data_IF_558118479357
#
_entry.id   IF_558118479357
#
_cell.length_a   1.000
_cell.length_b   1.000
_cell.length_c   1.000
_cell.angle_alpha   90.00
_cell.angle_beta   90.00
_cell.angle_gamma   90.00
#
_symmetry.space_group_name_H-M   'P 1'
#
loop_
_entity.id
_entity.type
_entity.pdbx_description
1 polymer ?
#
# COMPACT_ATOMS: atom_id res chain seq x y z
N UNK A 1 7.13 -6.83 -9.72
CA UNK A 1 5.26 -6.85 -9.95
C UNK A 1 5.39 -7.09 -11.53
N UNK A 2 5.43 -8.32 -11.66
CA UNK A 2 5.69 -8.58 -13.17
C UNK A 2 4.35 -8.63 -13.88
N UNK A 3 3.28 -9.12 -13.45
CA UNK A 3 2.03 -10.02 -13.64
C UNK A 3 0.98 -8.89 -14.27
N UNK A 4 1.12 -7.23 -14.12
CA UNK A 4 0.11 -6.36 -13.93
C UNK A 4 -0.15 -6.05 -15.24
N UNK A 5 -1.46 -6.24 -15.91
CA UNK A 5 -1.63 -5.76 -16.84
C UNK A 5 -2.14 -4.50 -16.73
N UNK A 6 -1.63 -3.49 -17.74
CA UNK A 6 -1.63 -2.00 -17.54
C UNK A 6 -2.61 -1.87 -18.15
N UNK A 7 -3.85 -2.55 -18.85
CA UNK A 7 -5.04 -2.31 -19.52
C UNK A 7 -6.11 -2.70 -18.70
N UNK A 8 -5.48 -3.74 -17.85
CA UNK A 8 -6.70 -4.02 -16.96
C UNK A 8 -6.88 -3.00 -16.02
N UNK A 9 -5.77 -2.70 -15.53
CA UNK A 9 -5.80 -1.68 -14.05
C UNK A 9 -6.82 -0.35 -14.33
N UNK A 10 -6.55 0.29 -16.04
CA UNK A 10 -6.85 1.33 -16.24
C UNK A 10 -8.23 1.63 -16.55
N UNK A 11 -9.23 0.74 -15.49
CA UNK A 11 -10.71 0.52 -15.52
C UNK A 11 -10.81 1.14 -14.01
N UNK A 12 -9.43 1.10 -13.03
CA UNK A 12 -9.61 1.95 -12.17
C UNK A 12 -9.26 2.91 -11.96
N UNK A 13 -9.28 3.99 -12.99
CA UNK A 13 -8.72 5.36 -13.11
C UNK A 13 -9.37 5.86 -12.47
N UNK A 14 -10.85 6.13 -12.81
CA UNK A 14 -11.60 7.16 -11.71
C UNK A 14 -11.84 7.16 -10.68
N UNK A 15 -11.61 6.00 -9.82
CA UNK A 15 -11.62 5.53 -8.70
C UNK A 15 -10.54 6.22 -7.84
N UNK A 16 -9.29 5.92 -8.53
CA UNK A 16 -7.84 6.35 -8.21
C UNK A 16 -7.73 7.64 -8.00
N UNK A 17 -7.97 8.41 -9.09
CA UNK A 17 -8.01 10.06 -9.09
C UNK A 17 -8.59 10.46 -7.86
N UNK A 18 -10.21 9.81 -7.35
CA UNK A 18 -11.03 10.38 -6.32
C UNK A 18 -10.00 10.17 -5.26
N UNK A 19 -9.58 8.43 -4.96
CA UNK A 19 -9.06 8.28 -3.88
C UNK A 19 -7.54 8.94 -3.29
N UNK A 20 -7.14 9.18 -4.46
CA UNK A 20 -5.60 9.56 -4.03
C UNK A 20 -5.45 11.62 -4.20
N UNK A 21 -6.95 11.75 -4.17
CA UNK A 21 -7.31 13.46 -4.27
C UNK A 21 -7.62 13.92 -2.75
N UNK A 22 -7.11 14.78 -2.46
CA UNK A 22 -6.89 15.04 -1.35
C UNK A 22 -8.36 15.77 -0.65
N UNK A 23 -8.71 16.41 -1.77
CA UNK A 23 -10.13 17.01 -1.67
C UNK A 23 -11.21 16.36 -1.34
N UNK A 24 -11.10 14.64 -1.87
CA UNK A 24 -12.21 14.05 -2.31
C UNK A 24 -12.65 13.55 -1.47
N UNK A 25 -13.89 12.72 -1.07
CA UNK A 25 -14.31 12.30 0.34
C UNK A 25 -13.10 11.15 1.21
N UNK A 26 -11.86 10.91 0.48
CA UNK A 26 -11.08 10.29 0.71
C UNK A 26 -10.25 11.45 1.90
N UNK A 27 -10.30 12.39 1.75
CA UNK A 27 -9.67 13.35 2.40
C UNK A 27 -9.11 12.97 3.99
N UNK A 28 -9.80 11.93 5.24
CA UNK A 28 -9.57 11.92 6.17
C UNK A 28 -8.54 11.32 6.30
N UNK A 29 -8.13 10.14 5.16
CA UNK A 29 -6.61 9.37 5.10
C UNK A 29 -5.64 10.05 4.42
N UNK A 30 -6.34 11.10 4.03
CA UNK A 30 -4.78 12.02 3.77
C UNK A 30 -4.55 12.69 5.05
N UNK A 31 -5.31 13.30 5.69
CA UNK A 31 -4.97 14.19 6.69
C UNK A 31 -4.17 13.56 7.93
N UNK A 32 -5.08 12.12 8.35
CA UNK A 32 -3.90 11.17 9.19
C UNK A 32 -3.29 10.62 8.74
N UNK A 33 -2.76 10.34 7.46
CA UNK A 33 -1.45 9.55 7.19
C UNK A 33 -0.14 10.12 7.25
N UNK A 34 -0.07 11.65 6.96
CA UNK A 34 1.64 12.25 7.60
C UNK A 34 1.78 11.68 9.25
N UNK A 35 0.70 11.91 9.61
CA UNK A 35 1.02 11.70 11.55
C UNK A 35 1.13 9.69 11.61
N UNK A 36 0.69 9.24 11.20
CA UNK A 36 0.50 7.67 11.42
C UNK A 36 1.99 7.03 10.38
N UNK A 37 2.25 7.93 9.52
CA UNK A 37 3.97 7.85 9.02
C UNK A 37 4.77 8.24 9.98
N UNK A 38 4.91 8.96 10.09
CA UNK A 38 5.69 9.55 11.37
C UNK A 38 5.85 8.96 12.59
N UNK A 39 4.52 8.61 12.97
CA UNK A 39 4.70 7.98 14.19
C UNK A 39 5.70 6.86 13.61
N UNK A 40 5.16 5.48 13.02
CA UNK A 40 5.59 4.11 12.60
C UNK A 40 7.15 4.21 12.75
N UNK A 41 7.45 5.33 11.38
CA UNK A 41 8.75 5.68 11.11
C UNK A 41 9.69 5.69 12.50
N UNK A 42 9.37 6.52 13.36
CA UNK A 42 9.73 7.21 15.02
C UNK A 42 9.83 5.51 15.43
N UNK A 43 9.05 4.61 15.96
CA UNK A 43 9.37 3.42 16.33
C UNK A 43 10.18 2.42 15.63
N UNK A 44 9.41 1.85 14.24
CA UNK A 44 10.81 1.10 13.73
C UNK A 44 11.82 1.51 12.66
N UNK A 45 12.12 2.60 12.04
CA UNK A 45 12.66 2.98 11.51
C UNK A 45 12.86 2.40 9.80
N UNK A 46 11.76 2.93 9.19
CA UNK A 46 11.68 1.88 7.82
C UNK A 46 12.57 1.89 7.15
N UNK A 47 13.60 2.43 6.88
CA UNK A 47 14.42 2.40 5.80
C UNK A 47 15.46 1.26 6.11
N UNK A 48 14.97 0.69 4.96
CA UNK A 48 15.46 -0.94 4.69
C UNK A 48 14.63 -1.92 5.45
N UNK A 49 13.77 -1.86 5.99
CA UNK A 49 12.97 -2.96 6.53
C UNK A 49 11.96 -3.30 5.66
N UNK A 50 11.41 -4.48 5.91
CA UNK A 50 10.05 -5.49 4.87
C UNK A 50 8.92 -4.85 5.88
N UNK A 51 8.35 -4.56 5.32
CA UNK A 51 6.87 -4.35 5.73
C UNK A 51 5.88 -4.50 5.00
N UNK A 52 5.01 -5.42 6.11
CA UNK A 52 3.20 -5.78 5.13
C UNK A 52 2.95 -4.98 6.08
N UNK A 53 2.42 -4.33 5.26
CA UNK A 53 1.07 -3.48 5.57
C UNK A 53 -0.98 -4.36 5.33
N UNK A 54 -1.25 -4.42 6.20
CA UNK A 54 -2.17 -4.94 6.17
C UNK A 54 -3.74 -4.47 5.99
N UNK A 55 -4.28 -4.93 5.15
CA UNK A 55 -5.49 -4.08 4.75
C UNK A 55 -5.30 -3.05 4.24
N UNK A 56 -4.51 -2.72 2.75
CA UNK A 56 -3.69 -1.70 2.76
C UNK A 56 -4.68 -0.41 1.48
N UNK A 57 -5.46 -0.82 1.11
CA UNK A 57 -6.85 -0.54 0.86
C UNK A 57 -6.19 0.04 -0.62
N UNK A 58 -6.55 1.68 -1.10
CA UNK A 58 -5.88 2.28 -2.45
C UNK A 58 -4.33 2.74 -1.78
N UNK A 59 -3.67 2.09 -0.77
CA UNK A 59 -1.98 2.35 -1.20
C UNK A 59 -1.53 3.65 -0.69
N UNK A 60 -2.22 4.17 0.07
CA UNK A 60 -2.22 5.68 1.10
C UNK A 60 -0.54 5.66 1.82
N UNK A 61 -1.21 4.95 2.93
CA UNK A 61 0.43 4.18 3.93
C UNK A 61 1.29 3.74 2.92
N UNK A 62 0.86 2.53 2.80
CA UNK A 62 1.50 1.40 1.78
C UNK A 62 2.71 2.34 0.91
N UNK A 63 2.23 3.14 -0.05
CA UNK A 63 3.33 3.87 -1.04
C UNK A 63 3.84 4.65 -0.05
N UNK A 64 3.56 5.89 0.75
CA UNK A 64 3.82 5.86 1.85
C UNK A 64 5.42 5.75 2.79
N UNK A 65 5.01 4.85 3.31
CA UNK A 65 5.99 3.96 3.83
C UNK A 65 7.67 3.54 2.93
N UNK A 66 7.30 2.87 1.65
CA UNK A 66 8.04 2.86 0.41
C UNK A 66 8.97 4.42 0.15
N UNK A 67 8.20 5.49 0.07
CA UNK A 67 8.57 6.32 -0.09
C UNK A 67 9.74 7.05 0.71
N UNK A 68 9.94 6.00 1.91
CA UNK A 68 11.00 6.12 3.38
C UNK A 68 11.67 5.82 3.11
N UNK A 69 12.06 4.49 2.50
CA UNK A 69 12.88 3.27 2.16
C UNK A 69 13.04 2.29 2.42
N UNK A 70 11.51 1.94 3.01
CA UNK A 70 10.95 0.49 3.01
C UNK A 70 10.94 -0.55 1.82
N UNK A 71 10.93 -1.81 2.25
CA UNK A 71 10.61 -2.99 1.18
C UNK A 71 8.76 -3.07 1.21
N UNK A 72 8.00 -2.67 0.47
CA UNK A 72 6.66 -3.21 1.14
C UNK A 72 5.74 -4.11 0.58
N UNK A 73 4.89 -4.67 0.80
CA UNK A 73 4.14 -5.58 0.30
C UNK A 73 2.57 -4.91 1.23
N UNK A 74 1.87 -4.61 0.44
CA UNK A 74 0.24 -4.41 0.64
C UNK A 74 -0.44 -5.10 0.53
N UNK A 75 -1.39 -6.23 1.36
CA UNK A 75 -2.35 -6.99 1.44
C UNK A 75 -3.71 -6.72 1.38
N UNK A 76 -4.69 -7.09 0.82
CA UNK A 76 -5.93 -6.77 0.74
C UNK A 76 -6.67 -7.27 0.10
N UNK A 77 -7.97 -7.84 0.61
CA UNK A 77 -8.81 -9.01 -0.05
C UNK A 77 -10.13 -7.97 -0.75
N UNK A 78 -9.75 -6.89 -1.03
CA UNK A 78 -10.81 -5.99 -1.97
C UNK A 78 -10.27 -5.73 -2.97
N UNK A 79 -10.76 -6.10 -4.17
CA UNK A 79 -10.43 -5.93 -5.51
C UNK A 79 -10.01 -4.38 -5.90
N UNK A 80 -11.15 -3.68 -5.69
CA UNK A 80 -11.48 -2.46 -5.88
C UNK A 80 -9.78 -1.37 -5.68
N UNK A 81 -9.95 -1.04 -4.07
CA UNK A 81 -8.73 -0.73 -3.65
C UNK A 81 -7.27 -1.26 -3.88
N UNK A 82 -7.61 -2.69 -4.10
CA UNK A 82 -5.79 -3.04 -5.04
C UNK A 82 -6.02 -2.55 -6.32
N UNK A 83 -6.66 -2.54 -7.09
CA UNK A 83 -6.58 -1.35 -8.50
C UNK A 83 -6.36 -0.86 -8.32
N UNK A 84 -6.68 0.20 -7.08
CA UNK A 84 -6.10 1.78 -7.46
C UNK A 84 -4.68 1.60 -6.71
N UNK A 85 -4.76 1.41 -5.76
CA UNK A 85 -3.15 1.10 -5.70
C UNK A 85 -1.92 0.75 -6.48
N UNK A 86 -2.33 0.17 -6.81
CA UNK A 86 -1.41 -0.78 -8.30
C UNK A 86 -1.23 -0.03 -9.03
N UNK A 87 -2.04 1.31 -9.66
CA UNK A 87 -2.34 2.14 -10.61
C UNK A 87 -1.91 2.92 -10.28
N UNK A 88 -2.30 3.59 -8.73
CA UNK A 88 -1.68 4.76 -8.52
C UNK A 88 0.32 4.69 -8.42
N UNK A 89 0.47 3.28 -8.02
CA UNK A 89 2.47 3.02 -7.99
C UNK A 89 2.82 3.40 -9.09
N UNK A 90 2.27 2.67 -10.11
CA UNK A 90 2.90 2.65 -11.39
C UNK A 90 3.15 4.03 -11.90
N UNK A 91 2.07 4.85 -11.62
CA UNK A 91 1.99 6.03 -12.52
C UNK A 91 3.10 7.29 -11.18
N UNK A 92 3.43 6.63 -9.99
CA UNK A 92 4.20 7.52 -9.45
C UNK A 92 5.72 6.85 -8.79
N UNK A 93 5.77 5.45 -9.65
CA UNK A 93 6.83 5.26 -10.12
C UNK A 93 7.91 4.52 -9.14
N UNK A 94 7.27 3.89 -7.89
CA UNK A 94 7.45 3.15 -6.84
C UNK A 94 8.04 1.86 -7.28
N UNK A 95 8.93 2.29 -6.54
CA UNK A 95 9.74 0.91 -7.14
C UNK A 95 9.75 -0.40 -5.89
N UNK A 96 9.98 -0.12 -4.89
CA UNK A 96 9.78 -0.83 -3.59
C UNK A 96 8.48 -1.49 -3.13
N UNK A 97 7.83 -1.63 -3.71
CA UNK A 97 6.16 -1.81 -3.13
C UNK A 97 5.98 -2.80 -4.03
N UNK A 98 4.64 -4.00 -3.60
CA UNK A 98 3.97 -4.34 -4.18
C UNK A 98 2.75 -5.24 -3.93
N UNK A 99 1.83 -5.48 -4.71
CA UNK A 99 0.30 -5.60 -3.72
C UNK A 99 0.07 -7.17 -3.98
N UNK A 100 -0.49 -7.84 -3.23
CA UNK A 100 -1.33 -8.88 -3.38
C UNK A 100 -2.58 -8.99 -3.17
N UNK A 101 -3.68 -9.60 -3.82
CA UNK A 101 -4.93 -9.75 -2.78
C UNK A 101 -5.36 -11.33 -2.37
N UNK A 102 -4.44 -11.77 -0.97
CA UNK A 102 -4.68 -12.32 -0.40
C UNK A 102 -4.90 -11.96 1.14
N UNK A 103 -5.17 -13.07 2.11
CA UNK A 103 -5.46 -12.84 3.24
C UNK A 103 -4.42 -12.63 4.07
N UNK A 104 -4.40 -12.24 5.32
CA UNK A 104 -2.86 -12.63 6.39
C UNK A 104 -2.49 -13.86 6.41
N UNK A 105 -3.81 -14.71 6.64
CA UNK A 105 -3.40 -16.26 6.90
C UNK A 105 -3.09 -17.21 5.75
N UNK A 106 -2.96 -17.09 4.93
CA UNK A 106 -2.40 -17.48 3.77
C UNK A 106 -1.21 -16.99 3.20
N UNK A 107 -1.08 -15.69 3.40
CA UNK A 107 0.34 -15.06 3.16
C UNK A 107 1.32 -15.78 4.70
N UNK A 108 0.90 -15.96 5.74
CA UNK A 108 1.67 -16.50 6.62
C UNK A 108 2.09 -17.85 6.35
N UNK A 109 1.19 -18.36 5.51
CA UNK A 109 1.56 -19.90 5.54
C UNK A 109 2.69 -20.30 4.26
N UNK A 110 2.52 -19.52 3.33
CA UNK A 110 3.59 -18.98 2.34
C UNK A 110 4.85 -18.07 3.01
N UNK A 111 5.07 -17.50 3.70
CA UNK A 111 6.27 -16.61 4.05
C UNK A 111 6.67 -16.40 5.41
N UNK A 112 6.43 -17.24 6.16
CA UNK A 112 6.47 -17.32 7.82
C UNK A 112 7.70 -16.27 7.96
N UNK A 113 7.74 -15.18 8.62
CA UNK A 113 9.00 -14.64 9.53
C UNK A 113 10.00 -13.65 8.31
N UNK A 114 8.86 -13.59 7.32
CA UNK A 114 9.68 -12.60 6.22
C UNK A 114 10.13 -11.63 6.49
N UNK A 115 9.15 -10.37 7.28
CA UNK A 115 8.66 -8.95 7.49
C UNK A 115 9.33 -8.79 9.00
N UNK A 116 9.57 -7.19 8.73
CA UNK A 116 10.10 -6.91 10.25
C UNK A 116 8.98 -6.37 10.57
N UNK A 117 8.11 -5.31 10.05
CA UNK A 117 7.45 -4.69 10.42
C UNK A 117 5.83 -5.24 9.82
N UNK A 118 5.16 -5.12 10.78
CA UNK A 118 3.44 -5.29 9.81
C UNK A 118 2.54 -4.53 10.18
N UNK A 119 1.91 -3.24 9.83
CA UNK A 119 1.05 -2.39 9.73
C UNK A 119 -0.21 -2.65 9.80
N UNK A 120 -1.67 -2.48 10.24
CA UNK A 120 -3.05 -2.56 10.33
C UNK A 120 -3.76 -1.37 10.85
N UNK A 121 -3.66 -0.38 9.71
CA UNK A 121 -4.14 0.98 10.35
C UNK A 121 -5.63 1.00 10.05
N UNK A 122 -6.02 -0.35 9.54
CA UNK A 122 -8.01 0.09 9.57
C UNK A 122 -8.38 0.43 10.49
#
# INVERSE_FOLDING_TARGET
MSNVDVKELAKFSELAHRWWDPGSEFRPLHEINPLRLDWIDSLAQLRGKRVLDVGCGGGILAEAMASRGAHVMGIDLATKPLGVARLHALESGVANLEYREVSTEELAKEAPGTFDVVTCME
#
